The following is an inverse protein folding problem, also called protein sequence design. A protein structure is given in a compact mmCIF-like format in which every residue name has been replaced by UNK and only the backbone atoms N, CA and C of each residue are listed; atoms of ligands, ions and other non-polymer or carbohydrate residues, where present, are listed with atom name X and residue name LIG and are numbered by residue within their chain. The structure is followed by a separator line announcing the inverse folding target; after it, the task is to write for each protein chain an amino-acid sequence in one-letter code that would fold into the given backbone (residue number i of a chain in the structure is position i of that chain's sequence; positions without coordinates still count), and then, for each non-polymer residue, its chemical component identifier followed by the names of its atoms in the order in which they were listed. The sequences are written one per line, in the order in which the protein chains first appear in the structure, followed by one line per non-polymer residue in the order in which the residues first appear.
data_IF_196839376915
#
_entry.id   IF_196839376915
#
_cell.length_a   1.000
_cell.length_b   1.000
_cell.length_c   1.000
_cell.angle_alpha   90.00
_cell.angle_beta   90.00
_cell.angle_gamma   90.00
#
_symmetry.space_group_name_H-M   'P 1'
#
loop_
_entity.id
_entity.type
_entity.pdbx_description
1 polymer ?
#
# COMPACT_ATOMS: atom_id res chain seq x y z
N UNK A 1 -13.87 24.13 21.99
CA UNK A 1 -13.83 24.25 20.47
C UNK A 1 -14.13 22.41 19.82
N UNK A 2 -15.27 22.88 19.93
CA UNK A 2 -16.00 21.47 19.05
C UNK A 2 -15.45 21.14 17.61
N UNK A 3 -14.96 19.88 17.93
CA UNK A 3 -14.02 19.35 17.03
C UNK A 3 -15.39 18.20 16.49
N UNK A 4 -16.03 18.92 15.19
CA UNK A 4 -17.09 18.55 14.81
C UNK A 4 -15.92 16.80 13.92
N UNK A 5 -16.66 15.85 14.39
CA UNK A 5 -16.01 14.67 14.23
C UNK A 5 -16.89 14.30 12.95
N UNK A 6 -15.87 13.94 11.95
CA UNK A 6 -16.19 13.74 10.10
C UNK A 6 -17.45 12.63 10.08
N UNK A 7 -18.35 12.30 9.66
CA UNK A 7 -18.91 11.14 9.71
C UNK A 7 -18.10 10.31 7.96
N UNK A 8 -17.07 9.39 8.60
CA UNK A 8 -16.52 8.59 7.82
C UNK A 8 -17.51 7.85 7.00
N UNK A 9 -18.55 7.21 7.77
CA UNK A 9 -19.66 6.49 7.05
C UNK A 9 -20.03 6.80 5.89
N UNK A 10 -20.37 8.04 5.99
CA UNK A 10 -21.44 9.19 5.13
C UNK A 10 -20.16 9.17 3.65
N UNK A 11 -19.13 9.41 4.10
CA UNK A 11 -17.85 9.44 3.51
C UNK A 11 -17.60 8.74 2.47
N UNK A 12 -17.32 7.23 2.97
CA UNK A 12 -17.46 6.24 2.57
C UNK A 12 -18.59 5.94 1.64
N UNK A 13 -19.69 6.15 1.85
CA UNK A 13 -21.01 5.76 1.19
C UNK A 13 -20.94 6.72 -0.29
N UNK A 14 -20.44 8.13 0.25
CA UNK A 14 -20.40 9.10 -0.95
C UNK A 14 -19.33 8.04 -1.91
N UNK A 15 -18.01 7.75 -2.08
CA UNK A 15 -16.95 7.16 -2.36
C UNK A 15 -17.89 5.86 -3.39
N UNK A 16 -18.93 5.28 -2.58
CA UNK A 16 -19.34 4.24 -3.41
C UNK A 16 -19.98 4.73 -4.19
N UNK A 17 -21.39 5.47 -3.99
CA UNK A 17 -22.54 5.93 -4.57
C UNK A 17 -22.13 7.24 -6.17
N UNK A 18 -20.55 6.89 -6.27
CA UNK A 18 -20.51 7.96 -7.37
C UNK A 18 -20.97 7.23 -8.21
N UNK A 19 -22.24 8.06 -8.81
CA UNK A 19 -23.25 7.30 -10.39
C UNK A 19 -21.93 8.03 -11.62
N UNK A 20 -22.11 7.36 -12.43
CA UNK A 20 -21.43 7.54 -13.31
C UNK A 20 -22.15 8.47 -14.32
N UNK A 21 -21.98 9.40 -14.83
CA UNK A 21 -22.51 9.73 -15.98
C UNK A 21 -22.75 9.13 -17.20
N UNK A 22 -24.05 8.56 -17.65
CA UNK A 22 -24.05 7.60 -18.45
C UNK A 22 -24.21 8.28 -19.69
N UNK A 23 -23.49 9.42 -20.12
CA UNK A 23 -23.22 10.11 -21.30
C UNK A 23 -21.76 10.27 -21.38
N UNK A 24 -21.74 8.92 -22.92
CA UNK A 24 -20.74 8.95 -23.59
C UNK A 24 -18.90 8.91 -22.90
N UNK A 25 -18.43 7.64 -22.87
CA UNK A 25 -16.97 7.59 -23.32
C UNK A 25 -16.88 5.59 -23.34
N UNK A 26 -17.25 5.20 -24.88
CA UNK A 26 -16.44 4.00 -24.91
C UNK A 26 -14.91 4.17 -24.80
N UNK A 27 -14.04 3.17 -24.36
CA UNK A 27 -12.85 2.75 -23.71
C UNK A 27 -12.14 3.60 -22.64
N UNK A 28 -11.19 3.45 -22.03
CA UNK A 28 -10.34 4.16 -20.83
C UNK A 28 -11.09 5.19 -19.95
N UNK A 29 -12.17 5.84 -20.29
CA UNK A 29 -12.58 7.14 -19.33
C UNK A 29 -13.06 6.76 -18.15
N UNK A 30 -14.09 5.47 -17.67
CA UNK A 30 -15.05 5.14 -16.56
C UNK A 30 -13.54 4.56 -15.49
N UNK A 31 -12.99 3.58 -15.77
CA UNK A 31 -12.20 3.01 -14.71
C UNK A 31 -11.00 4.40 -14.05
N UNK A 32 -10.81 5.32 -14.56
CA UNK A 32 -9.75 6.12 -14.00
C UNK A 32 -10.69 6.82 -13.00
N UNK A 33 -12.30 7.30 -13.74
CA UNK A 33 -13.16 8.46 -12.64
C UNK A 33 -13.24 6.79 -11.31
N UNK A 34 -13.55 5.55 -11.57
CA UNK A 34 -13.80 5.28 -10.37
C UNK A 34 -12.61 5.21 -9.38
N UNK A 35 -11.04 4.91 -9.90
CA UNK A 35 -9.79 5.09 -9.48
C UNK A 35 -10.43 6.52 -8.39
N UNK A 36 -10.38 7.75 -9.24
CA UNK A 36 -9.92 9.07 -8.64
C UNK A 36 -10.88 8.91 -7.57
N UNK A 37 -12.34 8.82 -7.84
CA UNK A 37 -13.18 8.76 -6.29
C UNK A 37 -12.58 8.26 -5.13
N UNK A 38 -12.13 7.18 -5.71
CA UNK A 38 -11.31 5.93 -3.94
C UNK A 38 -9.77 6.86 -3.65
N UNK A 39 -8.92 7.27 -4.55
CA UNK A 39 -8.10 8.03 -3.99
C UNK A 39 -8.24 9.26 -3.46
N UNK A 40 -9.29 10.19 -4.18
CA UNK A 40 -9.72 11.27 -3.28
C UNK A 40 -10.41 11.22 -1.77
N UNK A 41 -11.59 9.90 -1.79
CA UNK A 41 -11.69 9.21 0.04
C UNK A 41 -9.77 9.04 0.92
N UNK A 42 -9.03 8.33 -0.16
CA UNK A 42 -7.93 8.11 0.98
C UNK A 42 -7.26 9.12 1.01
N UNK A 43 -7.22 10.37 0.16
CA UNK A 43 -5.97 11.86 -0.22
C UNK A 43 -7.26 12.68 1.22
N UNK A 44 -8.41 12.34 1.49
CA UNK A 44 -9.09 13.19 1.97
C UNK A 44 -8.97 12.40 3.60
N UNK A 45 -8.69 11.62 3.71
CA UNK A 45 -8.79 10.74 5.11
C UNK A 45 -6.94 10.89 5.40
N UNK A 46 -6.29 10.55 4.99
CA UNK A 46 -4.70 11.17 4.80
C UNK A 46 -4.62 12.84 5.58
N UNK A 47 -5.19 13.43 4.67
CA UNK A 47 -5.17 15.05 5.33
C UNK A 47 -5.40 15.15 6.37
N UNK A 48 -6.76 14.70 6.80
CA UNK A 48 -7.70 15.07 8.28
C UNK A 48 -6.90 14.28 9.22
N UNK A 49 -6.63 13.41 9.26
CA UNK A 49 -6.10 11.98 10.19
C UNK A 49 -4.83 11.63 10.18
N UNK A 50 -4.23 11.69 9.00
CA UNK A 50 -2.93 11.79 8.80
C UNK A 50 -2.31 13.00 9.01
N UNK A 51 -2.63 13.72 9.41
CA UNK A 51 -2.03 15.58 9.70
C UNK A 51 -0.48 15.85 9.53
N UNK A 52 -0.21 16.79 9.20
CA UNK A 52 0.94 17.71 8.43
C UNK A 52 1.95 17.09 8.15
N UNK A 53 2.73 16.21 9.23
CA UNK A 53 3.52 15.61 9.11
C UNK A 53 3.58 14.53 7.70
N UNK A 54 2.72 13.61 7.62
CA UNK A 54 2.52 12.56 6.61
C UNK A 54 2.53 13.34 5.38
N UNK A 55 1.79 14.64 5.39
CA UNK A 55 1.10 15.66 4.14
C UNK A 55 2.57 16.18 3.46
N UNK A 56 3.75 16.81 4.49
CA UNK A 56 4.78 17.11 4.37
C UNK A 56 5.62 16.41 3.98
N UNK A 57 5.62 15.05 4.54
CA UNK A 57 6.72 14.23 4.11
C UNK A 57 6.45 13.61 2.57
N UNK A 58 5.21 13.19 2.20
CA UNK A 58 4.56 13.24 0.60
C UNK A 58 4.70 14.30 0.01
N UNK A 59 5.06 15.51 0.13
CA UNK A 59 4.78 16.53 -0.44
C UNK A 59 6.65 16.78 -0.86
N UNK A 60 7.44 16.28 -0.15
CA UNK A 60 9.17 16.56 -0.27
C UNK A 60 9.68 15.34 -0.66
N UNK A 61 8.85 14.11 -0.66
CA UNK A 61 9.88 13.25 -1.74
C UNK A 61 9.38 13.84 -3.26
N UNK A 62 8.95 15.22 -3.88
CA UNK A 62 8.96 15.53 -5.11
C UNK A 62 9.63 16.58 -5.14
N UNK A 63 10.99 17.05 -3.77
CA UNK A 63 11.89 18.59 -4.03
C UNK A 63 13.17 17.84 -3.64
N UNK A 64 13.19 16.38 -2.85
CA UNK A 64 14.71 15.75 -2.87
C UNK A 64 15.60 16.68 -2.05
N UNK A 65 14.99 16.38 -0.60
CA UNK A 65 15.65 17.48 0.76
C UNK A 65 16.18 16.20 1.53
N UNK A 66 17.48 16.49 2.06
CA UNK A 66 17.54 15.70 2.92
C UNK A 66 17.33 15.72 4.37
N UNK A 67 17.36 15.00 5.60
CA UNK A 67 16.59 15.54 6.66
C UNK A 67 17.49 15.50 7.86
N UNK A 68 17.96 15.96 8.77
CA UNK A 68 18.81 16.18 9.83
C UNK A 68 18.34 15.14 11.41
N UNK A 69 19.04 14.65 11.93
CA UNK A 69 18.43 13.27 12.91
C UNK A 69 17.60 13.75 13.77
N UNK A 70 17.54 15.12 14.60
CA UNK A 70 16.53 15.41 15.84
C UNK A 70 15.16 15.62 15.21
N UNK A 71 14.71 16.58 13.43
CA UNK A 71 13.68 15.66 13.26
C UNK A 71 13.19 14.99 13.24
N UNK A 72 13.92 13.80 12.88
CA UNK A 72 13.50 12.13 12.53
C UNK A 72 12.50 11.60 13.80
N UNK A 73 12.83 12.01 14.75
CA UNK A 73 12.44 11.16 15.85
C UNK A 73 10.91 11.62 16.25
N UNK A 74 10.92 13.07 16.63
CA UNK A 74 9.34 14.23 16.23
C UNK A 74 8.82 12.95 15.38
N UNK A 75 9.11 13.46 14.18
CA UNK A 75 8.60 12.67 12.85
C UNK A 75 8.09 11.04 13.35
N UNK A 76 9.05 10.71 14.09
CA UNK A 76 8.23 8.92 13.85
C UNK A 76 7.25 9.00 14.63
N UNK A 77 7.20 9.72 15.98
CA UNK A 77 6.04 9.87 16.89
C UNK A 77 4.68 10.50 16.21
N UNK A 78 4.80 11.27 15.57
CA UNK A 78 3.73 12.07 14.45
C UNK A 78 3.09 10.97 13.55
N UNK A 79 3.88 10.58 12.90
CA UNK A 79 3.13 9.19 12.13
C UNK A 79 2.59 7.68 12.78
N UNK A 80 3.62 7.85 14.05
CA UNK A 80 2.69 6.51 14.77
C UNK A 80 1.45 7.09 15.15
N UNK A 81 1.34 8.26 15.43
CA UNK A 81 0.27 8.48 16.10
C UNK A 81 -1.23 9.05 15.06
N UNK A 82 -0.55 9.22 13.62
CA UNK A 82 -1.40 9.62 12.34
C UNK A 82 -1.73 7.69 12.14
N UNK A 83 -1.12 7.02 12.04
CA UNK A 83 -1.02 5.43 12.08
C UNK A 83 -2.41 4.96 12.77
N UNK A 84 -1.73 5.95 14.23
CA UNK A 84 -3.35 5.08 15.10
C UNK A 84 -5.22 5.30 14.70
N UNK A 85 -4.47 7.06 14.84
CA UNK A 85 -6.00 7.47 14.10
C UNK A 85 -6.45 7.19 12.86
N UNK A 86 -5.82 6.63 11.52
CA UNK A 86 -6.14 6.27 10.80
C UNK A 86 -6.66 4.87 10.49
N UNK A 87 -5.79 3.71 11.49
CA UNK A 87 -6.36 2.51 11.75
C UNK A 87 -7.61 2.65 12.58
N UNK A 88 -7.86 3.67 13.31
CA UNK A 88 -9.00 3.30 14.17
C UNK A 88 -10.43 3.83 13.57
N UNK A 89 -10.17 5.09 12.71
CA UNK A 89 -11.19 5.53 11.65
C UNK A 89 -11.63 4.23 10.11
N UNK A 90 -10.39 3.72 9.73
CA UNK A 90 -10.59 2.49 8.92
C UNK A 90 -11.13 1.28 9.77
N UNK A 91 -11.15 0.71 11.32
CA UNK A 91 -11.64 -0.60 11.38
C UNK A 91 -13.07 -0.32 11.79
N UNK A 92 -13.41 1.27 11.92
CA UNK A 92 -15.23 0.98 11.97
C UNK A 92 -15.50 0.97 10.67
N UNK A 93 -14.60 1.02 9.28
CA UNK A 93 -15.60 0.78 8.24
C UNK A 93 -14.76 -0.58 7.21
N UNK A 94 -14.52 -1.39 7.92
CA UNK A 94 -13.92 -2.42 7.26
C UNK A 94 -15.36 -3.61 7.56
N UNK A 95 -15.73 -4.07 6.19
CA UNK A 95 -17.00 -4.87 6.37
C UNK A 95 -16.34 -6.52 6.27
N UNK A 96 -16.81 -7.05 7.34
CA UNK A 96 -16.30 -8.98 7.52
C UNK A 96 -16.56 -8.97 5.96
N UNK A 97 -15.39 -10.21 5.78
CA UNK A 97 -14.94 -10.59 4.37
C UNK A 97 -16.42 -11.57 3.95
N UNK A 98 -17.26 -12.42 5.10
CA UNK A 98 -18.20 -13.24 4.58
C UNK A 98 -19.36 -12.28 3.81
N UNK A 99 -19.38 -10.97 4.55
CA UNK A 99 -20.69 -10.05 4.18
C UNK A 99 -20.15 -9.24 2.82
N UNK A 100 -18.69 -8.98 2.91
CA UNK A 100 -18.31 -8.07 1.65
C UNK A 100 -18.49 -9.23 0.89
N UNK A 101 -18.17 -11.02 0.41
CA UNK A 101 -18.73 -11.76 -0.38
C UNK A 101 -19.94 -11.73 -0.62
N UNK A 102 -20.90 -11.49 -0.36
CA UNK A 102 -22.38 -11.49 -0.33
C UNK A 102 -22.39 -10.31 -0.94
N UNK A 103 -22.03 -9.17 -0.29
CA UNK A 103 -22.48 -7.94 -1.03
C UNK A 103 -21.61 -8.07 -2.60
N UNK A 104 -20.79 -8.23 -3.11
CA UNK A 104 -19.72 -8.55 -4.39
C UNK A 104 -20.41 -9.21 -5.31
N UNK A 105 -21.00 -10.61 -4.67
CA UNK A 105 -21.08 -11.84 -5.68
C UNK A 105 -22.91 -11.86 -5.45
N UNK A 106 -23.67 -10.62 -4.91
CA UNK A 106 -25.11 -10.20 -5.22
C UNK A 106 -25.22 -9.95 -6.66
N UNK A 107 -26.50 -9.87 -7.45
CA UNK A 107 -26.44 -9.59 -8.91
C UNK A 107 -27.03 -8.28 -8.72
N UNK A 108 -26.91 -7.75 -7.79
CA UNK A 108 -27.82 -6.34 -7.96
C UNK A 108 -26.96 -5.08 -7.98
N UNK A 109 -25.61 -5.34 -7.32
CA UNK A 109 -24.60 -4.19 -7.85
C UNK A 109 -24.00 -4.57 -9.38
N UNK A 110 -23.65 -2.99 -9.80
CA UNK A 110 -23.17 -3.35 -11.11
C UNK A 110 -21.39 -3.70 -10.67
N UNK A 111 -20.80 -4.28 -11.99
CA UNK A 111 -19.70 -4.82 -11.85
C UNK A 111 -18.97 -3.30 -11.11
N UNK A 112 -19.03 -1.87 -11.74
CA UNK A 112 -18.19 -0.89 -11.40
C UNK A 112 -18.16 -0.85 -9.97
N UNK A 113 -19.41 -0.46 -9.38
CA UNK A 113 -19.51 -0.39 -8.11
C UNK A 113 -19.23 -1.20 -7.20
N UNK A 114 -18.91 -2.89 -7.55
CA UNK A 114 -18.08 -3.96 -7.07
C UNK A 114 -17.08 -3.30 -7.19
N UNK A 115 -15.99 -3.43 -8.03
CA UNK A 115 -14.83 -3.15 -7.76
C UNK A 115 -14.25 -1.59 -6.93
N UNK A 116 -15.02 -0.96 -6.70
CA UNK A 116 -14.93 -0.26 -6.12
C UNK A 116 -15.23 -0.09 -4.72
N UNK A 117 -16.02 -0.91 -4.35
CA UNK A 117 -16.45 -1.40 -3.17
C UNK A 117 -15.23 -2.03 -2.41
N UNK A 118 -14.61 -3.01 -3.33
CA UNK A 118 -13.19 -3.99 -3.27
C UNK A 118 -12.40 -2.92 -2.85
N UNK A 119 -11.85 -2.33 -3.57
CA UNK A 119 -10.75 -0.70 -4.07
C UNK A 119 -10.74 -0.60 -2.16
N UNK A 120 -12.12 -0.08 -1.56
CA UNK A 120 -12.10 0.95 -0.37
C UNK A 120 -11.95 0.08 0.36
N UNK A 121 -12.35 -1.45 0.48
CA UNK A 121 -12.43 -2.10 1.37
C UNK A 121 -10.76 -2.50 1.49
N UNK A 122 -10.21 -2.66 0.86
CA UNK A 122 -8.79 -2.72 0.47
C UNK A 122 -7.76 -1.42 1.15
N UNK A 123 -8.39 -0.09 1.49
CA UNK A 123 -7.77 0.78 1.64
C UNK A 123 -8.34 0.96 3.32
N UNK A 124 -9.15 0.25 3.51
CA UNK A 124 -9.47 0.36 4.54
C UNK A 124 -8.51 -0.61 5.82
N UNK A 125 -8.28 -1.88 5.01
CA UNK A 125 -7.85 -2.76 5.72
C UNK A 125 -6.22 -2.59 5.65
N UNK A 126 -5.46 -1.65 4.91
CA UNK A 126 -4.16 -1.82 4.29
C UNK A 126 -4.21 -0.44 6.25
N UNK A 127 -4.84 0.83 6.02
CA UNK A 127 -4.88 1.22 7.05
C UNK A 127 -5.30 0.63 8.54
N UNK A 128 -6.25 -0.33 8.67
CA UNK A 128 -6.13 -0.91 9.67
C UNK A 128 -4.84 -1.64 10.02
N UNK A 129 -4.26 -2.35 9.27
CA UNK A 129 -2.60 -3.02 9.28
C UNK A 129 -1.71 -2.17 10.13
N UNK A 130 -1.82 -0.58 9.62
CA UNK A 130 -1.53 0.42 10.19
C UNK A 130 -0.89 0.01 11.94
N UNK A 131 -2.74 -0.19 12.78
CA UNK A 131 -2.69 -0.61 14.09
C UNK A 131 -2.77 -1.66 14.55
N UNK A 132 -2.24 -2.64 14.33
CA UNK A 132 -2.34 -3.89 14.26
C UNK A 132 -1.17 -4.60 14.99
N UNK A 133 -0.95 -5.66 16.27
CA UNK A 133 -0.19 -6.25 16.48
C UNK A 133 0.77 -7.39 15.66
N UNK A 134 1.81 -7.48 15.86
CA UNK A 134 2.81 -8.58 15.16
C UNK A 134 2.00 -9.83 14.90
N UNK A 135 1.33 -10.55 15.62
CA UNK A 135 0.34 -11.64 15.87
C UNK A 135 -0.34 -11.03 14.14
N UNK A 136 -1.51 -10.26 14.91
CA UNK A 136 -2.47 -10.13 13.58
C UNK A 136 -2.09 -9.56 12.42
N UNK A 137 -1.15 -9.01 12.03
CA UNK A 137 -0.40 -8.61 11.06
C UNK A 137 0.26 -9.89 10.09
N UNK A 138 -0.32 -11.39 10.24
CA UNK A 138 0.21 -12.34 9.76
C UNK A 138 -1.35 -12.42 8.43
N UNK A 139 -2.24 -12.64 9.54
CA UNK A 139 -3.75 -12.97 9.05
C UNK A 139 -3.91 -11.72 7.91
N UNK A 140 -3.61 -10.48 8.36
CA UNK A 140 -4.37 -9.66 7.78
C UNK A 140 -3.40 -9.45 6.01
N UNK A 141 -2.56 -9.89 6.47
CA UNK A 141 -1.10 -9.51 4.88
C UNK A 141 -2.27 -10.79 3.72
N UNK A 142 -2.98 -11.87 4.37
CA UNK A 142 -3.29 -12.98 3.49
C UNK A 142 -4.76 -12.77 3.17
N UNK A 143 -5.45 -11.78 4.20
CA UNK A 143 -6.72 -11.05 3.86
C UNK A 143 -6.26 -10.09 2.51
N UNK A 144 -5.65 -9.28 3.14
CA UNK A 144 -5.04 -8.04 1.92
C UNK A 144 -5.09 -8.49 0.80
N UNK A 145 -3.68 -9.39 0.70
CA UNK A 145 -3.96 -10.25 -0.37
C UNK A 145 -4.72 -11.00 -1.52
N UNK A 146 -5.32 -11.28 -0.48
CA UNK A 146 -6.71 -12.07 -1.32
C UNK A 146 -7.57 -11.01 -2.10
N UNK A 147 -7.44 -10.04 -1.44
CA UNK A 147 -8.47 -8.65 -1.60
C UNK A 147 -7.71 -8.57 -3.26
N UNK A 148 -6.65 -7.94 -2.95
CA UNK A 148 -5.96 -7.50 -3.63
C UNK A 148 -5.97 -8.49 -6.01
N UNK A 149 -5.66 -10.28 -5.10
CA UNK A 149 -5.60 -10.76 -6.06
C UNK A 149 -7.10 -10.85 -7.03
N UNK A 150 -8.15 -10.52 -5.91
CA UNK A 150 -9.40 -10.62 -6.60
C UNK A 150 -10.00 -9.17 -7.70
N UNK A 151 -9.50 -8.46 -7.07
CA UNK A 151 -9.58 -6.48 -7.89
C UNK A 151 -8.58 -6.89 -9.33
N UNK A 152 -7.33 -7.58 -8.98
CA UNK A 152 -6.54 -7.27 -10.06
C UNK A 152 -7.45 -8.20 -11.28
N UNK A 153 -8.05 -9.46 -10.63
CA UNK A 153 -9.02 -9.89 -11.50
C UNK A 153 -9.71 -9.48 -12.42
N UNK A 154 -10.64 -8.79 -11.78
CA UNK A 154 -11.72 -7.55 -12.22
C UNK A 154 -11.32 -6.58 -13.33
N UNK A 155 -9.89 -6.34 -12.64
CA UNK A 155 -9.35 -5.25 -13.19
C UNK A 155 -8.91 -5.48 -14.95
N UNK A 156 -8.24 -6.53 -14.31
CA UNK A 156 -7.43 -7.33 -15.86
C UNK A 156 -8.51 -7.78 -16.65
N UNK A 157 -9.96 -8.83 -15.85
CA UNK A 157 -10.70 -8.68 -16.82
C UNK A 157 -11.83 -7.72 -17.57
N UNK A 158 -11.66 -6.32 -17.17
CA UNK A 158 -12.40 -5.15 -17.60
C UNK A 158 -11.20 -4.56 -19.13
N UNK A 159 -10.30 -4.62 -18.73
CA UNK A 159 -8.71 -3.99 -19.81
C UNK A 159 -7.46 -4.98 -20.01
N UNK A 160 -8.22 -6.56 -20.62
CA UNK A 160 -7.27 -7.10 -21.31
C UNK A 160 -5.81 -6.62 -21.67
N UNK A 161 -4.46 -6.49 -21.26
CA UNK A 161 -3.87 -5.92 -22.31
C UNK A 161 -3.56 -6.37 -23.78
N UNK A 162 -3.70 -5.58 -24.15
CA UNK A 162 -3.79 -5.79 -26.17
C UNK A 162 -2.34 -6.89 -26.42
N UNK A 163 -2.98 -7.57 -26.96
CA UNK A 163 -1.38 -8.88 -27.45
C UNK A 163 -1.05 -8.46 -28.98
N UNK A 164 -1.75 -7.16 -29.47
CA UNK A 164 -1.95 -6.24 -30.53
C UNK A 164 0.01 -5.22 -30.88
N UNK A 165 0.08 -5.09 -29.88
CA UNK A 165 0.99 -4.08 -29.26
C UNK A 165 2.48 -4.07 -28.41
N UNK A 166 3.26 -4.76 -29.13
CA UNK A 166 4.98 -5.49 -28.78
C UNK A 166 5.17 -4.61 -28.03
N UNK A 167 5.55 -3.08 -28.31
CA UNK A 167 6.33 -1.75 -27.68
C UNK A 167 5.43 -1.20 -26.57
N UNK A 168 3.98 -1.08 -26.80
CA UNK A 168 2.99 -0.30 -25.31
C UNK A 168 3.64 -1.06 -24.24
N UNK A 169 4.55 -0.06 -23.40
CA UNK A 169 4.74 -0.51 -21.87
C UNK A 169 3.29 -0.98 -20.89
N UNK A 170 2.60 -1.73 -21.42
CA UNK A 170 1.20 -1.99 -20.63
C UNK A 170 0.94 -2.78 -19.89
N UNK A 171 1.50 -1.91 -18.75
CA UNK A 171 1.57 -2.68 -17.64
C UNK A 171 -0.03 -2.51 -17.38
N UNK A 172 0.27 -3.34 -16.82
CA UNK A 172 -1.64 -4.00 -16.00
C UNK A 172 -2.46 -2.68 -15.37
N UNK A 173 -3.67 -2.57 -15.13
CA UNK A 173 -4.04 -1.78 -14.59
C UNK A 173 -3.72 -1.99 -13.25
N UNK A 174 -4.02 -3.13 -12.77
CA UNK A 174 -3.96 -3.54 -11.65
C UNK A 174 -2.48 -2.84 -10.88
N UNK A 175 -1.45 -3.24 -11.69
CA UNK A 175 0.09 -2.65 -11.68
C UNK A 175 0.22 -0.94 -11.35
N UNK A 176 -0.56 -0.43 -11.97
CA UNK A 176 -0.93 0.79 -12.22
C UNK A 176 -1.60 1.49 -10.73
N UNK A 177 -2.66 0.81 -10.29
CA UNK A 177 -3.07 1.12 -9.41
C UNK A 177 -2.34 0.72 -8.11
N UNK A 178 -1.65 -0.29 -8.13
CA UNK A 178 -0.54 -0.64 -6.69
C UNK A 178 0.47 0.21 -6.81
N UNK A 179 1.28 0.75 -8.18
CA UNK A 179 2.50 1.36 -8.21
C UNK A 179 2.47 2.51 -8.23
N UNK A 180 1.29 3.06 -8.55
CA UNK A 180 1.07 4.59 -9.25
C UNK A 180 0.38 5.50 -7.94
N UNK A 181 -0.23 4.45 -7.25
CA UNK A 181 -1.81 5.02 -6.81
C UNK A 181 -1.36 4.59 -5.09
N UNK A 182 -1.38 3.53 -4.85
CA UNK A 182 -1.21 3.23 -3.42
C UNK A 182 -0.28 3.73 -2.80
N UNK A 183 1.09 2.64 -3.63
CA UNK A 183 2.15 2.89 -3.03
C UNK A 183 2.61 4.56 -2.61
N UNK A 184 2.85 5.17 -3.82
CA UNK A 184 3.36 6.81 -3.03
C UNK A 184 2.65 7.51 -1.69
N UNK A 185 1.09 6.94 -1.16
CA UNK A 185 0.48 7.61 -1.02
C UNK A 185 0.69 6.52 0.60
N UNK A 186 0.97 5.27 1.07
CA UNK A 186 0.79 4.52 1.81
C UNK A 186 2.09 3.74 2.56
N UNK A 187 3.44 4.12 1.93
CA UNK A 187 4.48 3.55 1.91
C UNK A 187 4.76 4.15 2.82
N UNK A 188 4.80 5.74 3.51
CA UNK A 188 5.62 6.11 4.55
C UNK A 188 4.88 5.70 5.64
N UNK A 189 3.27 5.25 5.59
CA UNK A 189 2.49 5.08 6.77
C UNK A 189 2.83 3.46 7.34
N UNK A 190 3.32 2.62 6.23
CA UNK A 190 3.21 1.03 6.03
C UNK A 190 4.29 0.87 5.11
N UNK A 191 6.24 0.87 5.09
CA UNK A 191 6.55 0.74 4.41
C UNK A 191 6.26 -0.72 4.73
N UNK A 192 6.55 -1.19 5.45
CA UNK A 192 6.79 -3.20 5.42
C UNK A 192 5.75 -3.76 4.64
N UNK A 193 4.89 -3.18 5.07
CA UNK A 193 3.73 -3.58 3.82
C UNK A 193 3.27 -3.39 2.85
N UNK A 194 4.31 -2.12 2.13
CA UNK A 194 4.05 -1.73 0.66
C UNK A 194 5.26 -2.70 0.02
N UNK A 195 6.18 -2.56 0.85
CA UNK A 195 7.45 -3.49 0.39
C UNK A 195 6.99 -5.04 0.23
N UNK A 196 6.40 -5.52 0.97
CA UNK A 196 5.92 -6.90 1.04
C UNK A 196 5.11 -7.32 -0.17
N UNK A 197 4.01 -6.43 -0.11
CA UNK A 197 3.10 -6.34 -1.60
C UNK A 197 3.48 -5.97 -2.84
N UNK A 198 4.50 -5.26 -2.80
CA UNK A 198 5.47 -4.75 -4.11
C UNK A 198 6.35 -6.38 -4.55
N UNK A 199 7.12 -6.80 -3.54
CA UNK A 199 7.98 -8.02 -3.70
C UNK A 199 6.43 -9.42 -4.27
N UNK A 200 5.66 -9.31 -3.64
CA UNK A 200 4.87 -10.23 -3.99
C UNK A 200 4.31 -10.59 -5.00
N UNK A 201 3.67 -9.34 -6.13
CA UNK A 201 3.57 -8.69 -6.95
C UNK A 201 4.50 -8.99 -7.70
N UNK A 202 5.93 -8.78 -7.70
CA UNK A 202 7.06 -9.24 -8.77
C UNK A 202 7.33 -7.75 -9.47
N UNK A 203 7.08 -6.32 -8.80
CA UNK A 203 6.74 -5.37 -8.88
C UNK A 203 8.01 -4.60 -9.17
N UNK A 204 9.00 -5.07 -7.69
CA UNK A 204 10.79 -4.18 -7.85
C UNK A 204 11.27 -5.45 -7.70
N UNK A 205 12.70 -5.17 -8.47
CA UNK A 205 13.76 -6.44 -8.09
C UNK A 205 14.30 -5.65 -6.87
N UNK A 206 14.86 -6.97 -5.96
CA UNK A 206 15.00 -7.49 -5.23
C UNK A 206 16.34 -6.34 -4.20
N UNK A 207 17.03 -5.79 -5.16
CA UNK A 207 18.19 -4.95 -5.29
C UNK A 207 17.61 -3.23 -5.09
N UNK A 208 16.48 -2.73 -5.35
CA UNK A 208 16.29 -1.41 -5.34
C UNK A 208 15.72 -0.92 -4.00
N UNK A 209 15.46 -2.04 -3.17
CA UNK A 209 14.98 -1.77 -1.74
C UNK A 209 15.95 -1.82 -0.48
N UNK A 210 17.27 -2.19 -0.71
CA UNK A 210 18.27 -2.60 0.13
C UNK A 210 19.44 -1.15 0.40
N UNK A 211 19.37 -0.07 -0.75
CA UNK A 211 20.52 0.75 -0.81
C UNK A 211 20.36 1.99 0.35
N UNK A 212 19.82 1.62 1.31
CA UNK A 212 19.85 3.39 2.85
C UNK A 212 20.36 2.35 3.84
N UNK A 213 20.48 0.92 4.64
CA UNK A 213 20.65 0.25 5.76
C UNK A 213 21.54 -0.42 5.45
N UNK A 214 23.02 -0.34 4.75
CA UNK A 214 23.98 -1.54 5.49
C UNK A 214 25.16 -0.09 5.81
N UNK A 215 25.21 0.34 7.08
CA UNK A 215 26.24 0.68 8.24
C UNK A 215 26.07 0.01 9.55
N UNK A 216 25.98 -1.47 9.17
CA UNK A 216 26.65 -1.83 10.86
C UNK A 216 28.08 -1.97 10.49
N UNK A 217 28.94 -1.78 11.05
CA UNK A 217 30.09 -1.90 12.11
C UNK A 217 30.63 -3.54 12.01
N UNK A 218 31.27 -3.56 11.01
CA UNK A 218 32.44 -4.67 10.69
C UNK A 218 33.78 -4.31 11.88
N UNK A 219 34.08 -4.82 13.02
CA UNK A 219 35.33 -4.22 13.26
C UNK A 219 36.55 -4.97 12.80
N UNK A 220 37.36 -4.04 12.74
CA UNK A 220 38.53 -4.53 11.89
C UNK A 220 39.20 -6.08 12.48
N UNK A 221 39.48 -6.36 11.77
CA UNK A 221 40.22 -7.99 12.24
C UNK A 221 41.44 -8.23 11.14
N UNK A 222 42.54 -7.71 11.23
CA UNK A 222 43.81 -7.43 10.29
C UNK A 222 43.88 -9.15 10.77
N UNK A 223 44.03 -9.84 9.60
CA UNK A 223 44.72 -11.28 9.38
C UNK A 223 46.58 -10.71 9.86
N UNK A 224 46.64 -11.73 10.69
CA UNK A 224 48.21 -12.40 10.86
C UNK A 224 48.65 -13.18 10.02
N UNK A 225 49.75 -13.57 9.58
CA UNK A 225 50.38 -13.98 8.42
C UNK A 225 50.40 -15.32 8.58
N UNK A 226 50.61 -16.20 7.36
CA UNK A 226 51.20 -17.49 6.84
C UNK A 226 52.31 -17.86 7.83
N UNK A 227 51.93 -18.81 8.47
CA UNK A 227 53.32 -19.99 8.74
C UNK A 227 53.26 -21.03 8.45
N UNK A 228 54.15 -21.37 7.83
CA UNK A 228 54.63 -23.06 7.79
C UNK A 228 54.75 -23.88 8.78
N UNK A 229 54.56 -24.73 9.09
CA UNK A 229 55.56 -25.64 9.35
C UNK A 229 55.01 -27.15 9.00
N UNK A 230 55.54 -28.37 8.52
CA UNK A 230 55.52 -29.29 8.34
C UNK A 230 55.84 -30.19 9.65
N UNK A 231 55.19 -31.46 10.23
CA UNK A 231 56.27 -32.29 10.44
C UNK A 231 54.97 -33.68 11.15
N UNK A 232 55.02 -34.97 10.20
CA UNK A 232 54.83 -36.04 10.80
C UNK A 232 54.92 -36.48 12.50
N UNK A 233 53.96 -37.22 12.66
CA UNK A 233 54.55 -38.10 13.75
C UNK A 233 53.21 -39.32 13.80
N UNK A 234 53.64 -40.80 13.37
CA UNK A 234 53.36 -41.87 13.65
C UNK A 234 52.95 -42.28 14.76
N UNK A 235 52.35 -43.28 14.92
CA UNK A 235 52.06 -44.29 16.24
C UNK A 235 50.53 -45.13 16.45
N UNK A 236 50.83 -46.38 15.20
CA UNK A 236 50.43 -47.45 16.11
C UNK A 236 51.52 -48.57 15.32
#
# INVERSE_FOLDING_TARGET
MTTQTRDWRAEYAKAVAVEEDDAAATGSGSQQTQVCSVLAFLDLLVAEEGGECVLSQLNKRKSGGQTTKTIAVQGKEQVMSARTRLAAVAKELVIAVPELNASVSGKQASRTTKVRVLQLQILCRLLRYGGLKKQERKEAKKEIRGLLDRVALLLDAANPPSLADEDADERSPFQKFLLQQLVPRLHILMPELMRYLLKVYELVEDDEIGANQSVKDAPTTLLPPVSMIATVFFSE
#
